data_IF_478790139048
#
_entry.id   IF_478790139048
#
_cell.length_a   1.000
_cell.length_b   1.000
_cell.length_c   1.000
_cell.angle_alpha   90.00
_cell.angle_beta   90.00
_cell.angle_gamma   90.00
#
_symmetry.space_group_name_H-M   'P 1'
#
loop_
_entity.id
_entity.type
_entity.pdbx_description
1 polymer ?
#
# COMPACT_ATOMS: atom_id res chain seq x y z
N UNK A 1 -23.33 1.02 -12.57
CA UNK A 1 -22.95 -0.21 -11.28
C UNK A 1 -22.53 1.76 -10.24
N UNK A 2 -22.94 2.20 -9.12
CA UNK A 2 -22.76 3.37 -8.79
C UNK A 2 -21.15 3.89 -8.53
N UNK A 3 -20.96 4.95 -8.32
CA UNK A 3 -19.44 5.00 -8.62
C UNK A 3 -18.77 4.55 -6.75
N UNK A 4 -19.59 4.48 -5.97
CA UNK A 4 -19.18 4.12 -4.75
C UNK A 4 -18.71 2.94 -4.69
N UNK A 5 -19.16 1.85 -5.70
CA UNK A 5 -18.44 0.50 -5.77
C UNK A 5 -17.06 0.57 -6.38
N UNK A 6 -16.80 1.55 -7.53
CA UNK A 6 -15.98 1.58 -8.09
C UNK A 6 -15.00 1.89 -6.84
N UNK A 7 -15.09 3.21 -6.11
CA UNK A 7 -14.00 3.33 -5.49
C UNK A 7 -13.76 2.37 -4.02
N UNK A 8 -14.95 1.64 -3.52
CA UNK A 8 -14.52 0.54 -2.83
C UNK A 8 -13.65 -0.03 -3.04
N UNK A 9 -14.16 -0.67 -4.02
CA UNK A 9 -13.07 -1.83 -4.69
C UNK A 9 -11.72 -0.73 -4.99
N UNK A 10 -11.91 -0.09 -5.88
CA UNK A 10 -10.26 0.35 -5.90
C UNK A 10 -9.71 0.33 -4.24
N UNK A 11 -10.58 1.19 -3.34
CA UNK A 11 -9.63 1.57 -2.23
C UNK A 11 -9.26 0.04 -1.49
N UNK A 12 -10.06 -0.78 -1.66
CA UNK A 12 -9.67 -2.50 -1.21
C UNK A 12 -8.42 -3.19 -1.99
N UNK A 13 -8.17 -3.22 -3.08
CA UNK A 13 -7.03 -3.40 -3.56
C UNK A 13 -6.01 -2.67 -3.79
N UNK A 14 -6.07 -1.55 -3.20
CA UNK A 14 -4.85 -1.06 -2.92
C UNK A 14 -4.43 -1.50 -1.66
N UNK A 15 -5.17 -1.15 -0.99
CA UNK A 15 -5.09 -1.79 0.65
C UNK A 15 -4.50 -3.10 0.44
N UNK A 16 -4.82 -4.21 0.12
CA UNK A 16 -4.54 -5.26 -0.13
C UNK A 16 -3.36 -5.66 -0.93
N UNK A 17 -2.66 -5.06 -1.75
CA UNK A 17 -1.50 -5.26 -2.68
C UNK A 17 -0.76 -4.43 -1.56
N UNK A 18 -0.89 -3.27 -0.98
CA UNK A 18 0.08 -2.52 -0.09
C UNK A 18 0.32 -3.33 1.35
N UNK A 19 -0.68 -4.32 1.39
CA UNK A 19 -0.38 -5.20 2.35
C UNK A 19 0.46 -6.65 2.30
N UNK A 20 0.10 -6.95 1.20
CA UNK A 20 1.14 -8.17 0.82
C UNK A 20 2.56 -7.75 0.23
N UNK A 21 2.86 -6.58 -0.45
CA UNK A 21 3.96 -6.53 -0.51
C UNK A 21 5.20 -5.72 1.18
N UNK A 22 4.46 -5.19 2.02
CA UNK A 22 4.60 -4.01 2.40
C UNK A 22 4.79 -4.95 4.07
N UNK A 23 4.14 -6.38 3.96
CA UNK A 23 4.71 -7.47 5.17
C UNK A 23 5.64 -8.24 5.11
N UNK A 24 5.24 -8.93 3.79
CA UNK A 24 6.84 -9.33 3.21
C UNK A 24 7.69 -8.38 3.42
N UNK A 25 7.85 -7.36 2.80
CA UNK A 25 8.92 -6.33 2.78
C UNK A 25 9.94 -6.15 4.07
N UNK A 26 8.63 -6.19 5.30
CA UNK A 26 8.98 -6.52 6.31
C UNK A 26 9.65 -6.98 7.12
N UNK A 27 9.55 -8.45 6.84
CA UNK A 27 9.85 -9.25 7.50
C UNK A 27 11.45 -9.73 7.07
N UNK A 28 11.63 -9.34 5.71
CA UNK A 28 13.01 -8.96 5.57
C UNK A 28 13.75 -7.95 6.20
N UNK A 29 13.35 -7.05 6.00
CA UNK A 29 14.22 -5.47 6.26
C UNK A 29 14.52 -5.84 8.12
N UNK A 30 13.18 -6.57 8.92
CA UNK A 30 13.30 -6.10 10.16
C UNK A 30 13.64 -7.18 10.62
N UNK A 31 12.93 -9.10 10.36
CA UNK A 31 13.09 -9.60 10.79
C UNK A 31 14.91 -10.59 10.56
N UNK A 32 15.18 -11.60 11.23
CA UNK A 32 16.30 -12.39 11.51
C UNK A 32 16.09 -13.88 11.10
N UNK A 33 16.96 -14.20 10.27
CA UNK A 33 16.87 -15.72 10.71
C UNK A 33 15.29 -16.72 10.66
N UNK A 34 15.93 -17.24 11.63
CA UNK A 34 14.03 -18.10 12.62
C UNK A 34 13.29 -17.29 12.49
N UNK A 35 12.81 -15.82 13.10
CA UNK A 35 12.26 -14.67 13.02
C UNK A 35 11.31 -14.67 12.07
N UNK A 36 12.02 -15.04 10.86
CA UNK A 36 11.41 -14.87 9.45
C UNK A 36 9.89 -16.20 9.15
N UNK A 37 10.17 -17.05 9.93
CA UNK A 37 9.12 -18.44 9.67
C UNK A 37 8.07 -17.36 10.38
N UNK A 38 6.93 -18.04 9.23
CA UNK A 38 5.48 -18.06 9.88
C UNK A 38 5.22 -18.70 11.01
N UNK A 39 4.77 -17.82 11.99
CA UNK A 39 4.28 -18.05 13.48
C UNK A 39 5.07 -18.00 15.10
N UNK A 40 6.34 -17.56 14.39
CA UNK A 40 7.41 -17.35 15.26
C UNK A 40 7.56 -16.24 15.94
N UNK A 41 7.21 -15.20 15.28
CA UNK A 41 6.81 -13.57 15.37
C UNK A 41 6.10 -13.26 15.07
N UNK A 42 5.32 -13.29 13.49
CA UNK A 42 4.18 -12.74 12.77
C UNK A 42 3.50 -13.93 12.00
N UNK A 43 2.20 -14.10 11.72
CA UNK A 43 1.60 -15.66 10.84
C UNK A 43 1.86 -14.96 9.35
N UNK A 44 2.95 -15.08 8.84
CA UNK A 44 3.29 -14.18 7.81
C UNK A 44 2.48 -15.41 6.83
N UNK A 45 2.29 -17.01 6.82
CA UNK A 45 2.10 -17.98 6.08
C UNK A 45 0.36 -17.37 5.44
N UNK A 46 -0.86 -17.45 6.62
CA UNK A 46 -2.14 -17.35 6.70
C UNK A 46 -2.30 -15.68 6.19
N UNK A 47 -1.67 -14.82 6.44
CA UNK A 47 -1.22 -13.39 6.01
C UNK A 47 -1.57 -13.40 4.70
N UNK A 48 -0.16 -13.69 4.01
CA UNK A 48 0.47 -13.85 2.25
C UNK A 48 -0.62 -14.03 1.62
N UNK A 49 -1.18 -15.85 1.75
CA UNK A 49 -2.09 -16.12 1.28
C UNK A 49 -3.49 -15.61 1.25
N UNK A 50 -4.04 -14.92 2.28
CA UNK A 50 -5.05 -14.54 2.26
C UNK A 50 -4.90 -13.13 1.09
N UNK A 51 -4.03 -12.08 1.40
CA UNK A 51 -3.59 -11.12 0.61
C UNK A 51 -3.41 -11.46 -0.82
N UNK A 52 -2.96 -12.42 -1.28
CA UNK A 52 -2.96 -13.25 -2.28
C UNK A 52 -3.79 -13.83 -2.92
N UNK A 53 -4.76 -14.36 -2.40
CA UNK A 53 -5.90 -14.87 -2.99
C UNK A 53 -6.74 -13.26 -2.72
N UNK A 54 -7.43 -12.66 -2.10
CA UNK A 54 -8.31 -11.40 -2.26
C UNK A 54 -7.39 -10.77 -3.33
N UNK A 55 -6.22 -10.36 -3.02
CA UNK A 55 -5.60 -9.54 -4.51
C UNK A 55 -6.11 -10.09 -6.09
N UNK A 56 -5.96 -11.34 -5.90
CA UNK A 56 -6.93 -11.97 -7.44
C UNK A 56 -8.20 -12.14 -7.52
N UNK A 57 -9.29 -11.79 -6.14
CA UNK A 57 -10.29 -11.75 -6.74
C UNK A 57 -10.61 -10.68 -7.09
N UNK A 58 -10.25 -9.35 -6.32
CA UNK A 58 -10.20 -8.29 -5.95
C UNK A 58 -10.21 -7.81 -7.97
N UNK A 59 -8.34 -8.31 -8.02
CA UNK A 59 -8.40 -7.62 -9.63
C UNK A 59 -9.63 -8.21 -10.82
N UNK A 60 -10.12 -9.66 -10.38
CA UNK A 60 -11.01 -10.01 -11.50
C UNK A 60 -12.12 -9.12 -11.24
N UNK A 61 -12.60 -8.53 -9.74
CA UNK A 61 -13.73 -7.50 -9.61
C UNK A 61 -13.54 -6.39 -10.64
N UNK A 62 -12.67 -5.86 -10.70
CA UNK A 62 -11.99 -4.63 -10.79
C UNK A 62 -11.93 -4.68 -12.27
N UNK A 63 -12.11 -5.40 -12.88
CA UNK A 63 -11.30 -5.76 -14.38
C UNK A 63 -13.08 -5.86 -15.05
N UNK A 64 -13.78 -6.12 -14.26
CA UNK A 64 -15.57 -6.63 -14.37
C UNK A 64 -15.90 -4.95 -14.29
N UNK A 65 -15.64 -4.69 -13.10
CA UNK A 65 -15.66 -3.13 -12.92
C UNK A 65 -15.78 -2.26 -14.20
N UNK A 66 -14.03 -2.05 -14.69
CA UNK A 66 -13.54 -1.44 -15.42
C UNK A 66 -14.60 -1.77 -17.19
N UNK A 67 -14.90 -2.50 -17.58
CA UNK A 67 -15.16 -3.59 -18.44
C UNK A 67 -16.76 -3.06 -18.81
N UNK A 68 -17.11 -3.13 -17.45
CA UNK A 68 -18.91 -2.50 -17.16
C UNK A 68 -18.93 -1.44 -18.02
N UNK A 69 -17.86 -0.14 -17.08
CA UNK A 69 -17.77 1.06 -16.68
C UNK A 69 -17.26 1.98 -18.43
N UNK A 70 -16.51 0.84 -19.43
CA UNK A 70 -16.27 1.78 -20.35
C UNK A 70 -17.14 1.14 -21.74
N UNK A 71 -17.60 -0.13 -21.63
CA UNK A 71 -18.77 -0.52 -22.34
C UNK A 71 -20.32 -0.54 -22.83
N UNK A 72 -20.72 0.08 -21.52
CA UNK A 72 -21.90 0.66 -21.26
C UNK A 72 -23.17 -0.15 -21.24
N UNK A 73 -22.94 -1.76 -21.29
CA UNK A 73 -23.76 -2.77 -21.61
C UNK A 73 -24.27 -2.77 -19.91
N UNK A 74 -26.11 -3.53 -19.59
CA UNK A 74 -26.69 -3.52 -18.83
C UNK A 74 -26.36 -4.50 -18.19
N UNK A 75 -26.45 -5.73 -19.20
CA UNK A 75 -26.29 -6.92 -18.96
C UNK A 75 -25.03 -7.68 -18.79
N UNK A 76 -24.61 -8.61 -17.52
CA UNK A 76 -23.78 -9.41 -17.43
C UNK A 76 -23.45 -10.31 -18.61
N UNK A 77 -24.33 -10.83 -18.85
CA UNK A 77 -24.00 -11.60 -20.12
C UNK A 77 -23.30 -11.18 -21.52
N UNK A 78 -23.18 -9.67 -21.22
CA UNK A 78 -22.87 -9.12 -22.77
C UNK A 78 -21.47 -8.67 -22.57
N UNK A 79 -21.23 -8.60 -21.05
CA UNK A 79 -19.88 -8.36 -20.68
C UNK A 79 -18.78 -8.84 -21.18
N UNK A 80 -18.57 -10.65 -21.64
CA UNK A 80 -17.82 -10.97 -21.50
C UNK A 80 -16.88 -10.58 -23.05
N UNK A 81 -17.40 -10.26 -23.77
CA UNK A 81 -16.52 -9.75 -25.17
C UNK A 81 -15.60 -8.66 -24.76
N UNK A 82 -15.98 -7.81 -23.63
CA UNK A 82 -15.67 -6.50 -23.84
C UNK A 82 -14.25 -6.94 -22.99
N UNK A 83 -14.80 -7.70 -21.62
CA UNK A 83 -13.06 -8.52 -20.91
C UNK A 83 -12.16 -8.74 -21.94
N UNK A 84 -12.63 -9.84 -22.78
CA UNK A 84 -11.98 -10.40 -24.24
C UNK A 84 -11.24 -9.57 -24.39
N UNK A 85 -11.84 -8.37 -25.60
CA UNK A 85 -11.50 -7.34 -25.71
C UNK A 85 -9.99 -6.48 -24.77
N UNK A 86 -10.38 -5.92 -23.85
CA UNK A 86 -9.80 -5.53 -22.74
C UNK A 86 -8.57 -6.31 -22.55
N UNK A 87 -8.30 -7.33 -22.14
CA UNK A 87 -7.05 -8.48 -21.94
C UNK A 87 -6.42 -8.12 -22.63
N UNK A 88 -6.58 -8.78 -24.27
CA UNK A 88 -6.26 -8.60 -25.23
C UNK A 88 -5.61 -7.71 -26.05
N UNK A 89 -6.11 -6.36 -25.93
CA UNK A 89 -6.20 -5.51 -27.30
C UNK A 89 -5.46 -4.29 -26.51
N UNK A 90 -5.36 -4.77 -24.81
CA UNK A 90 -5.31 -3.23 -24.16
C UNK A 90 -3.95 -3.15 -22.85
N UNK A 91 -3.58 -1.74 -22.68
CA UNK A 91 -2.08 -1.94 -21.85
C UNK A 91 -2.74 -2.10 -20.81
N UNK A 92 -4.21 -1.84 -20.16
CA UNK A 92 -4.52 -2.09 -18.74
C UNK A 92 -4.38 -3.69 -18.67
N UNK A 93 -5.15 -4.14 -19.99
CA UNK A 93 -5.48 -6.15 -19.75
C UNK A 93 -3.42 -6.81 -19.83
N UNK A 94 -2.93 -6.46 -20.01
CA UNK A 94 -1.94 -6.82 -20.01
C UNK A 94 -1.03 -6.38 -18.70
N UNK A 95 -0.99 -5.59 -18.07
CA UNK A 95 -1.05 -5.00 -16.80
C UNK A 95 -1.57 -5.65 -15.76
N UNK A 96 -2.91 -5.89 -16.09
CA UNK A 96 -3.87 -7.16 -15.27
C UNK A 96 -3.62 -8.60 -15.24
N UNK A 97 -2.83 -8.77 -16.52
CA UNK A 97 -2.24 -10.60 -16.66
C UNK A 97 -1.42 -10.56 -15.93
N UNK A 98 0.26 -9.65 -15.88
CA UNK A 98 0.96 -9.18 -15.11
C UNK A 98 0.70 -9.08 -13.62
N UNK A 99 0.10 -8.75 -12.87
CA UNK A 99 -0.61 -8.69 -11.78
C UNK A 99 -0.79 -9.77 -11.28
N UNK A 100 -1.83 -10.83 -11.95
CA UNK A 100 -2.53 -11.86 -11.80
C UNK A 100 -1.51 -13.10 -11.91
N UNK A 101 -0.60 -13.28 -12.64
CA UNK A 101 0.75 -13.90 -12.50
C UNK A 101 1.73 -13.49 -11.89
N UNK A 102 1.87 -12.27 -10.97
CA UNK A 102 2.77 -11.82 -9.88
C UNK A 102 1.69 -12.47 -8.45
N UNK A 103 0.51 -12.20 -8.63
CA UNK A 103 -0.09 -12.57 -7.26
C UNK A 103 -0.44 -13.94 -6.82
N UNK A 104 -0.13 -14.72 -8.01
CA UNK A 104 -0.08 -16.73 -8.13
C UNK A 104 1.44 -16.95 -8.05
N UNK A 105 2.21 -16.48 -8.19
CA UNK A 105 3.57 -16.53 -8.07
C UNK A 105 3.97 -16.32 -6.47
N UNK A 106 3.27 -15.24 -6.08
CA UNK A 106 3.76 -14.70 -4.59
C UNK A 106 2.38 -15.94 -3.40
N UNK A 107 1.43 -16.51 -4.18
CA UNK A 107 0.83 -17.45 -3.51
C UNK A 107 2.16 -18.21 -3.74
N UNK A 108 2.13 -19.55 -4.38
CA UNK A 108 2.95 -20.28 -4.26
C UNK A 108 4.41 -20.00 -3.45
N UNK A 109 4.92 -18.82 -3.40
CA UNK A 109 6.19 -18.63 -2.99
C UNK A 109 5.66 -18.81 -1.36
N UNK A 110 4.90 -18.32 -1.06
CA UNK A 110 4.17 -18.09 0.35
C UNK A 110 4.50 -19.63 1.20
N UNK A 111 4.08 -21.03 0.36
CA UNK A 111 4.35 -21.95 0.53
C UNK A 111 5.69 -22.54 0.97
N UNK A 112 6.61 -21.90 0.72
CA UNK A 112 8.18 -22.41 0.66
C UNK A 112 8.50 -21.70 2.42
N UNK A 113 7.67 -20.86 2.89
CA UNK A 113 7.99 -20.21 4.13
C UNK A 113 8.84 -20.93 5.22
N UNK A 114 8.31 -22.11 5.49
CA UNK A 114 8.36 -22.72 6.35
C UNK A 114 9.95 -23.29 6.34
N UNK A 115 10.60 -24.11 5.16
CA UNK A 115 11.75 -24.17 4.25
C UNK A 115 12.58 -23.15 4.39
N UNK A 116 12.18 -21.81 3.61
CA UNK A 116 13.25 -21.37 3.27
C UNK A 116 12.55 -20.04 2.89
N UNK A 117 12.53 -19.12 4.50
CA UNK A 117 11.71 -17.97 5.24
C UNK A 117 12.27 -17.14 4.14
N UNK A 118 13.57 -16.46 3.39
CA UNK A 118 14.25 -15.54 2.79
C UNK A 118 13.88 -15.48 2.01
N UNK A 119 13.82 -16.40 1.08
CA UNK A 119 13.70 -16.54 -0.42
C UNK A 119 12.37 -16.29 -0.81
N UNK A 120 11.19 -17.14 0.59
CA UNK A 120 9.67 -16.59 0.00
C UNK A 120 9.22 -15.79 0.59
N UNK A 121 9.87 -15.03 1.38
CA UNK A 121 9.58 -13.47 1.23
C UNK A 121 9.94 -12.59 0.20
N UNK A 122 11.16 -13.00 0.01
CA UNK A 122 11.89 -12.31 -1.11
C UNK A 122 10.70 -12.36 -2.61
N UNK A 123 10.34 -13.47 -2.49
CA UNK A 123 9.67 -13.54 -4.05
C UNK A 123 8.24 -13.32 -3.62
N UNK A 124 7.50 -13.13 -2.63
CA UNK A 124 6.17 -12.24 -2.39
C UNK A 124 6.62 -11.04 -2.77
N UNK A 125 7.61 -10.56 -1.82
CA UNK A 125 8.19 -9.29 -2.06
C UNK A 125 8.08 -8.54 -3.52
N UNK A 126 8.95 -9.15 -4.23
CA UNK A 126 8.74 -9.13 -5.60
C UNK A 126 7.43 -9.46 -6.19
N UNK A 127 6.86 -10.45 -6.29
CA UNK A 127 5.48 -10.37 -6.90
C UNK A 127 4.55 -9.24 -6.47
N UNK A 128 4.54 -9.10 -4.85
CA UNK A 128 3.98 -7.81 -4.42
C UNK A 128 4.13 -6.58 -4.81
N UNK A 129 5.55 -5.99 -5.24
CA UNK A 129 5.86 -4.73 -5.79
C UNK A 129 5.47 -4.94 -7.66
N UNK A 130 5.32 -5.86 -7.95
CA UNK A 130 4.99 -6.05 -9.61
C UNK A 130 3.48 -5.53 -9.37
N UNK A 131 2.97 -6.38 -8.78
CA UNK A 131 1.26 -5.99 -8.50
C UNK A 131 1.21 -4.94 -8.25
N UNK A 132 1.38 -4.21 -7.02
CA UNK A 132 1.41 -2.15 -6.94
C UNK A 132 1.72 -1.73 -8.00
N UNK A 133 2.92 -2.23 -8.96
CA UNK A 133 2.93 -0.76 -9.57
C UNK A 133 2.42 -1.38 -11.07
N UNK A 134 1.92 -1.83 -11.75
CA UNK A 134 0.42 -2.55 -12.46
C UNK A 134 -0.44 -1.55 -11.98
N UNK A 135 -0.90 -1.22 -10.96
CA UNK A 135 -1.76 -0.38 -10.60
C UNK A 135 -1.75 1.14 -11.21
N UNK A 136 -0.49 1.53 -11.92
CA UNK A 136 -0.27 3.23 -12.70
C UNK A 136 -1.17 3.03 -13.60
N UNK A 137 -1.32 1.99 -14.36
CA UNK A 137 -2.08 1.77 -15.82
C UNK A 137 -3.67 1.64 -15.52
N UNK A 138 -4.27 2.24 -14.33
CA UNK A 138 -5.41 2.67 -13.90
C UNK A 138 -5.36 4.01 -13.44
N UNK A 139 -4.56 4.89 -13.67
CA UNK A 139 -4.01 5.81 -12.97
C UNK A 139 -3.74 6.96 -14.05
N UNK A 140 -3.60 7.99 -13.80
CA UNK A 140 -2.98 9.24 -14.56
C UNK A 140 -2.31 9.67 -15.45
N UNK A 141 -1.00 8.75 -14.70
CA UNK A 141 0.13 7.97 -15.64
C UNK A 141 -0.35 7.48 -16.92
N UNK A 142 -1.07 6.74 -16.97
CA UNK A 142 -1.56 5.97 -18.52
C UNK A 142 -2.28 7.28 -19.19
N UNK A 143 -2.52 8.12 -19.09
CA UNK A 143 -3.10 9.37 -19.91
C UNK A 143 -1.81 10.18 -20.89
N UNK A 144 -1.09 10.11 -20.17
CA UNK A 144 0.46 10.74 -20.72
C UNK A 144 0.98 9.92 -21.76
N UNK A 145 1.49 10.57 -22.70
CA UNK A 145 1.89 10.05 -23.73
C UNK A 145 3.68 10.27 -23.59
N UNK A 146 4.30 9.65 -24.40
CA UNK A 146 6.21 9.19 -25.03
C UNK A 146 6.89 9.63 -23.28
N UNK A 147 7.60 10.50 -23.03
CA UNK A 147 8.86 10.33 -22.23
C UNK A 147 8.48 10.34 -21.15
N UNK A 148 7.06 11.43 -20.84
CA UNK A 148 6.37 12.10 -20.23
C UNK A 148 5.86 10.99 -19.05
N UNK A 149 4.76 9.69 -19.87
CA UNK A 149 4.59 8.65 -19.56
C UNK A 149 5.50 8.01 -18.61
N UNK A 150 6.37 7.38 -18.82
CA UNK A 150 7.86 6.78 -18.37
C UNK A 150 8.17 7.55 -17.18
N UNK A 151 8.26 8.40 -17.30
CA UNK A 151 8.65 9.47 -15.50
C UNK A 151 7.62 9.43 -14.71
N UNK A 152 6.27 9.72 -15.35
CA UNK A 152 5.17 9.15 -14.34
C UNK A 152 4.98 8.09 -14.01
N UNK A 153 5.40 7.04 -15.08
CA UNK A 153 5.17 5.62 -14.60
C UNK A 153 6.15 5.10 -13.45
N UNK A 154 7.49 5.77 -13.16
CA UNK A 154 8.56 5.71 -12.05
C UNK A 154 8.30 6.24 -11.31
N UNK A 155 7.77 7.24 -11.09
CA UNK A 155 7.49 8.22 -9.95
C UNK A 155 6.02 7.65 -9.15
N UNK A 156 5.29 7.15 -9.84
CA UNK A 156 4.32 6.01 -9.32
C UNK A 156 4.25 4.94 -8.47
N UNK A 157 5.33 3.93 -9.48
CA UNK A 157 6.18 3.09 -9.10
C UNK A 157 6.77 3.43 -7.34
N UNK A 158 7.68 4.21 -7.47
CA UNK A 158 8.60 4.46 -6.30
C UNK A 158 7.61 5.54 -5.44
N UNK A 159 6.34 5.87 -5.29
CA UNK A 159 4.97 6.27 -4.30
C UNK A 159 4.43 5.04 -4.39
N UNK A 160 4.08 4.32 -5.01
CA UNK A 160 3.05 2.98 -4.34
C UNK A 160 4.18 1.99 -3.26
N UNK A 161 5.17 1.38 -4.56
CA UNK A 161 6.38 0.75 -3.28
C UNK A 161 6.25 1.53 -2.07
N UNK A 162 6.76 2.73 -1.74
CA UNK A 162 7.32 3.51 -0.05
C UNK A 162 6.01 3.17 0.68
N UNK A 163 4.77 4.19 0.15
CA UNK A 163 3.57 3.88 0.37
C UNK A 163 2.85 2.41 0.92
N UNK A 164 3.14 1.56 0.55
CA UNK A 164 3.18 0.00 0.52
C UNK A 164 3.98 -0.24 1.22
N UNK A 165 4.98 0.22 1.50
CA UNK A 165 6.27 -0.28 2.47
C UNK A 165 5.81 0.70 4.06
N UNK A 166 5.22 1.27 4.22
CA UNK A 166 4.78 2.24 5.37
C UNK A 166 3.63 1.43 6.16
N UNK A 167 2.21 1.26 4.87
CA UNK A 167 1.04 0.79 5.30
C UNK A 167 1.67 -0.63 6.07
N UNK A 168 2.05 -1.48 5.10
CA UNK A 168 2.71 -2.97 5.21
C UNK A 168 3.76 -2.79 7.15
N UNK A 169 4.63 -1.77 7.03
CA UNK A 169 5.34 -1.48 8.65
C UNK A 169 4.20 -1.21 9.86
N UNK A 170 3.63 -0.13 9.38
CA UNK A 170 2.01 -0.45 10.39
C UNK A 170 1.32 -0.77 10.95
N UNK A 171 1.15 -2.17 9.63
CA UNK A 171 -0.30 -3.51 10.13
C UNK A 171 1.12 -4.40 10.55
N UNK A 172 2.27 -4.44 10.36
CA UNK A 172 3.21 -5.95 10.78
C UNK A 172 3.33 -5.25 12.47
N UNK A 173 3.83 -3.97 12.78
CA UNK A 173 3.74 -3.58 14.20
C UNK A 173 2.38 -3.58 14.63
N UNK A 174 1.34 -3.06 13.98
CA UNK A 174 -0.16 -3.24 14.83
C UNK A 174 0.07 -4.61 15.30
N UNK A 175 0.25 -5.54 14.34
CA UNK A 175 0.52 -7.34 14.76
C UNK A 175 1.08 -7.25 15.68
N UNK A 176 2.40 -6.81 15.85
CA UNK A 176 3.15 -7.59 16.91
C UNK A 176 2.88 -6.91 18.23
N UNK A 177 2.42 -6.06 18.45
CA UNK A 177 1.74 -5.05 19.76
C UNK A 177 0.31 -5.72 20.00
N UNK A 178 -0.33 -6.38 19.10
CA UNK A 178 -1.22 -6.83 19.83
C UNK A 178 -1.18 -8.46 20.07
N UNK A 179 0.29 -9.10 20.29
CA UNK A 179 0.31 -10.37 21.12
C UNK A 179 0.62 -10.08 22.18
N UNK A 180 -0.06 -10.86 23.13
CA UNK A 180 -0.16 -11.04 24.59
C UNK A 180 1.03 -11.14 25.47
N UNK A 181 2.46 -11.32 24.29
CA UNK A 181 3.93 -11.36 25.46
C UNK A 181 4.26 -11.28 24.11
N UNK A 182 4.65 -9.83 23.59
CA UNK A 182 5.25 -9.25 22.49
C UNK A 182 6.62 -9.16 23.01
N UNK A 183 7.46 -9.96 22.24
CA UNK A 183 9.13 -10.41 22.36
C UNK A 183 9.38 -8.35 22.21
N UNK A 184 9.37 -8.51 23.22
CA UNK A 184 10.21 -6.72 23.61
C UNK A 184 11.56 -6.50 22.80
N UNK A 185 12.03 -7.39 22.80
CA UNK A 185 13.46 -7.39 22.31
C UNK A 185 13.73 -7.18 20.92
N UNK A 186 12.59 -7.59 20.11
CA UNK A 186 12.05 -8.03 18.76
C UNK A 186 11.73 -6.55 18.23
N UNK A 187 10.48 -6.39 19.41
CA UNK A 187 10.14 -5.01 19.00
C UNK A 187 10.70 -3.82 19.03
N UNK A 188 12.17 -3.46 19.88
CA UNK A 188 12.33 -2.68 20.01
C UNK A 188 13.68 -2.60 18.95
N UNK A 189 14.24 -3.52 18.51
CA UNK A 189 15.37 -3.87 17.31
C UNK A 189 14.16 -3.31 16.00
N UNK A 190 13.22 -4.07 15.84
CA UNK A 190 12.58 -3.68 14.53
C UNK A 190 12.30 -2.54 14.52
N UNK A 191 11.51 -1.83 15.71
CA UNK A 191 11.45 -0.03 15.53
C UNK A 191 12.65 0.87 15.19
N UNK A 192 13.95 0.29 15.97
CA UNK A 192 14.95 0.86 15.42
C UNK A 192 15.50 0.50 14.10
N UNK A 193 15.46 -0.79 13.85
CA UNK A 193 15.58 -0.43 12.21
C UNK A 193 15.14 0.31 11.31
N UNK A 194 13.86 0.13 11.64
CA UNK A 194 12.55 0.72 11.01
C UNK A 194 13.21 2.74 10.96
N UNK A 195 13.75 3.10 12.08
CA UNK A 195 13.96 4.53 11.66
C UNK A 195 14.53 4.94 10.27
N UNK A 196 15.53 4.04 9.77
CA UNK A 196 15.98 4.12 8.70
C UNK A 196 15.01 3.88 7.68
N UNK A 197 14.45 3.15 7.32
CA UNK A 197 13.75 2.85 6.19
C UNK A 197 11.98 3.79 6.42
N UNK A 198 12.08 4.14 7.51
CA UNK A 198 10.83 5.01 7.71
C UNK A 198 11.18 6.51 7.19
N UNK A 199 12.42 6.83 7.38
CA UNK A 199 13.22 8.11 6.76
C UNK A 199 12.81 8.18 5.51
N UNK A 200 13.85 7.11 4.94
CA UNK A 200 13.46 6.90 3.32
C UNK A 200 12.34 6.75 2.91
N UNK A 201 11.06 6.18 3.64
CA UNK A 201 9.81 5.74 2.63
C UNK A 201 9.24 7.21 2.79
N UNK A 202 8.84 8.21 4.09
CA UNK A 202 8.74 9.64 4.27
C UNK A 202 9.60 10.54 2.56
N UNK A 203 10.72 10.07 2.47
CA UNK A 203 11.50 11.26 1.48
C UNK A 203 10.59 10.68 0.49
N UNK A 204 10.69 9.48 -0.37
CA UNK A 204 10.36 8.75 -1.49
C UNK A 204 8.88 9.44 -1.68
N UNK A 205 7.73 9.02 -0.64
CA UNK A 205 6.58 9.68 -0.82
C UNK A 205 6.78 11.01 -0.83
N UNK A 206 7.06 12.25 0.06
CA UNK A 206 7.32 13.64 -0.53
C UNK A 206 7.27 14.12 -1.34
N UNK A 207 9.02 13.36 -2.23
CA UNK A 207 9.55 14.23 -3.36
C UNK A 207 8.13 13.11 -4.66
N UNK A 208 7.83 12.08 -4.73
CA UNK A 208 7.12 11.34 -5.39
C UNK A 208 5.60 12.07 -5.86
N UNK A 209 5.11 12.47 -4.55
CA UNK A 209 3.93 13.04 -4.34
C UNK A 209 4.02 14.65 -4.43
N UNK A 210 4.56 14.92 -5.05
CA UNK A 210 5.05 16.31 -5.29
C UNK A 210 5.84 16.28 -6.96
N UNK A 211 6.06 15.23 -7.69
CA UNK A 211 6.61 15.44 -8.92
C UNK A 211 5.16 14.78 -9.64
N UNK A 212 4.17 14.03 -8.91
CA UNK A 212 3.09 13.23 -9.13
C UNK A 212 1.98 15.04 -9.33
N UNK A 213 2.05 15.96 -8.48
CA UNK A 213 1.46 16.81 -8.15
C UNK A 213 1.49 17.32 -9.70
N UNK A 214 2.46 17.83 -9.83
CA UNK A 214 3.25 18.77 -10.88
C UNK A 214 2.87 17.79 -12.71
N UNK A 215 2.65 16.72 -12.61
CA UNK A 215 2.35 15.96 -14.14
C UNK A 215 1.32 16.06 -13.60
N UNK A 216 -0.18 15.69 -12.44
CA UNK A 216 -1.22 15.70 -13.17
C UNK A 216 -2.00 17.26 -12.92
N UNK A 217 -1.82 17.94 -12.12
CA UNK A 217 -2.73 19.64 -11.79
C UNK A 217 -1.50 20.65 -12.75
N UNK A 218 -0.41 20.49 -12.82
CA UNK A 218 0.61 21.30 -12.59
C UNK A 218 1.17 22.20 -11.72
N UNK A 219 1.81 23.17 -12.19
CA UNK A 219 2.56 24.06 -11.06
C UNK A 219 1.66 25.26 -10.64
N UNK A 220 0.30 24.84 -11.00
CA UNK A 220 -0.26 26.04 -10.30
C UNK A 220 -1.35 26.03 -9.61
N UNK A 221 -1.57 26.26 -8.04
CA UNK A 221 -2.67 26.48 -7.21
C UNK A 221 -3.74 27.43 -7.15
N UNK A 222 -3.81 28.26 -8.23
CA UNK A 222 -5.05 28.87 -8.18
C UNK A 222 -6.42 28.32 -8.61
N UNK A 223 -7.38 28.53 -7.47
CA UNK A 223 -8.94 27.31 -8.37
C UNK A 223 -8.57 26.19 -7.49
N UNK A 224 -7.54 25.39 -6.95
CA UNK A 224 -7.48 24.04 -6.11
C UNK A 224 -8.64 23.66 -5.63
N UNK A 225 -8.67 24.40 -4.39
CA UNK A 225 -10.05 24.36 -3.84
C UNK A 225 -11.32 24.57 -4.21
N UNK A 226 -11.66 24.84 -5.22
CA UNK A 226 -12.74 24.92 -6.16
C UNK A 226 -13.33 24.07 -6.62
N UNK A 227 -12.68 22.97 -6.97
CA UNK A 227 -13.07 21.25 -7.60
C UNK A 227 -12.72 20.60 -6.28
N UNK A 228 -13.64 19.44 -6.44
CA UNK A 228 -13.69 18.42 -5.58
C UNK A 228 -12.47 17.40 -5.67
N UNK A 229 -11.50 17.41 -6.85
CA UNK A 229 -10.40 17.09 -6.67
C UNK A 229 -9.60 17.75 -5.72
N UNK A 230 -9.32 19.13 -5.98
CA UNK A 230 -8.06 19.78 -4.88
C UNK A 230 -8.59 19.68 -3.74
N UNK A 231 -9.83 19.68 -3.23
CA UNK A 231 -10.04 20.08 -1.92
C UNK A 231 -10.00 18.29 -1.43
N UNK A 232 -10.34 17.31 -2.05
CA UNK A 232 -9.49 16.32 -1.54
C UNK A 232 -8.24 15.83 -1.23
N UNK A 233 -7.71 16.24 -2.48
CA UNK A 233 -5.99 16.80 -2.48
C UNK A 233 -5.39 17.04 -1.37
N UNK A 234 -6.14 18.45 -1.23
CA UNK A 234 -5.95 18.94 0.46
C UNK A 234 -5.96 18.10 1.33
N UNK A 235 -7.11 17.75 1.67
CA UNK A 235 -7.42 17.20 2.73
C UNK A 235 -6.26 15.76 2.58
N UNK A 236 -6.19 15.05 1.42
CA UNK A 236 -4.78 14.33 1.33
C UNK A 236 -3.63 15.03 2.60
N UNK A 237 -3.42 15.88 1.87
CA UNK A 237 -1.93 16.41 2.09
C UNK A 237 -1.80 16.71 3.74
N UNK A 238 -2.98 17.56 4.36
CA UNK A 238 -2.88 17.57 5.50
C UNK A 238 -2.86 16.53 6.06
N UNK A 239 -3.74 15.04 6.27
CA UNK A 239 -3.55 14.27 6.84
C UNK A 239 -2.07 13.45 6.99
N UNK A 240 -1.35 13.92 5.06
CA UNK A 240 -0.28 13.46 5.09
C UNK A 240 0.76 14.36 6.18
N UNK A 241 0.77 15.83 6.34
CA UNK A 241 1.30 16.12 7.28
C UNK A 241 1.65 15.61 8.79
N UNK A 242 0.06 15.51 8.79
CA UNK A 242 -0.30 14.88 10.76
C UNK A 242 0.29 13.76 10.60
N UNK A 243 0.51 12.46 9.74
CA UNK A 243 1.25 11.72 9.79
C UNK A 243 2.67 11.80 10.21
N UNK A 244 3.15 12.40 9.33
CA UNK A 244 4.47 13.47 9.69
C UNK A 244 4.70 13.48 10.90
N UNK A 245 3.79 14.19 11.69
CA UNK A 245 3.97 14.27 13.00
C UNK A 245 3.66 13.54 14.28
N UNK A 246 3.11 12.45 13.72
CA UNK A 246 3.11 11.34 14.61
C UNK A 246 4.26 10.43 14.20
N UNK A 247 5.05 10.28 13.06
CA UNK A 247 6.10 9.47 12.62
C UNK A 247 6.76 10.32 13.41
N UNK A 248 7.22 11.55 13.54
CA UNK A 248 8.17 12.09 14.44
C UNK A 248 8.05 11.61 16.04
N UNK A 249 6.89 12.03 16.28
CA UNK A 249 6.29 11.45 17.88
C UNK A 249 6.90 9.68 18.21
N UNK A 250 6.51 9.25 17.32
CA UNK A 250 7.21 7.59 17.14
C UNK A 250 8.27 7.33 17.08
N UNK A 251 9.22 8.33 16.67
CA UNK A 251 10.87 8.45 16.70
C UNK A 251 11.44 8.94 17.38
N UNK A 252 10.87 10.05 18.16
CA UNK A 252 12.16 11.03 18.92
C UNK A 252 11.50 11.12 20.13
N UNK A 253 10.23 10.24 20.45
CA UNK A 253 9.43 10.27 21.92
C UNK A 253 9.38 8.32 22.37
N UNK A 254 8.34 8.68 21.66
CA UNK A 254 8.12 6.89 22.06
C UNK A 254 8.62 5.49 22.05
N UNK A 255 9.34 5.56 21.17
CA UNK A 255 10.28 4.78 20.66
C UNK A 255 12.08 4.55 22.04
N UNK A 256 12.15 5.98 21.79
CA UNK A 256 13.45 6.05 23.00
C UNK A 256 12.08 5.69 24.71
N UNK A 257 11.59 5.66 24.90
CA UNK A 257 10.57 5.87 25.98
C UNK A 257 10.40 4.30 26.27
N UNK A 258 10.34 3.35 24.93
CA UNK A 258 10.03 2.03 25.26
C UNK A 258 11.16 1.88 25.66
N UNK A 259 12.43 2.17 25.27
CA UNK A 259 13.69 1.62 25.31
C UNK A 259 14.37 1.67 26.92
N UNK A 260 13.75 3.18 27.28
CA UNK A 260 14.08 3.17 28.52
C UNK A 260 12.97 2.26 29.60
N UNK A 261 12.08 1.97 29.24
CA UNK A 261 10.95 1.23 30.14
C UNK A 261 11.44 -0.07 30.02
N UNK A 262 12.11 -0.47 28.48
CA UNK A 262 12.61 -1.88 28.87
C UNK A 262 13.78 -2.27 29.65
N UNK A 263 14.38 -0.86 30.63
CA UNK A 263 15.40 -1.40 31.15
C UNK A 263 15.04 -1.01 32.50
N UNK A 264 13.91 -0.30 32.46
CA UNK A 264 13.50 -0.11 34.40
C UNK A 264 12.16 -1.04 34.77
N UNK A 265 11.57 -2.03 33.88
CA UNK A 265 10.62 -3.05 34.05
C UNK A 265 9.59 -2.79 33.97
N UNK A 266 9.09 -0.99 33.80
CA UNK A 266 7.55 -0.57 33.77
C UNK A 266 7.48 -0.36 32.43
N UNK A 267 7.27 -1.58 31.43
CA UNK A 267 7.00 -1.48 30.28
C UNK A 267 5.25 -1.41 29.78
N UNK A 268 4.73 -1.48 30.58
CA UNK A 268 2.91 -1.86 29.96
C UNK A 268 2.75 0.30 29.53
N UNK A 269 3.00 1.23 30.00
CA UNK A 269 2.82 1.83 30.00
C UNK A 269 3.17 2.56 28.47
N UNK A 270 4.54 2.63 28.27
CA UNK A 270 5.21 2.97 26.77
C UNK A 270 4.47 1.98 25.95
N UNK A 271 4.86 0.74 25.75
CA UNK A 271 3.70 0.00 24.92
C UNK A 271 2.51 0.05 24.38
N UNK A 272 1.39 0.50 25.58
CA UNK A 272 -0.04 1.27 25.22
C UNK A 272 0.55 2.37 24.26
N UNK A 273 0.87 3.77 24.93
CA UNK A 273 1.16 4.64 24.20
C UNK A 273 1.75 4.42 22.68
N UNK A 274 2.63 3.42 22.19
CA UNK A 274 2.94 3.26 21.34
C UNK A 274 1.94 2.28 20.23
N UNK A 275 1.12 1.55 21.17
CA UNK A 275 -0.17 0.59 20.55
C UNK A 275 -1.44 2.00 19.58
N UNK A 276 -1.64 2.97 21.05
CA UNK A 276 -2.41 3.69 20.40
C UNK A 276 -2.00 5.00 19.09
N UNK A 277 -0.91 5.01 19.02
CA UNK A 277 -0.01 5.72 18.28
C UNK A 277 -0.25 5.57 16.92
N UNK A 278 0.22 3.98 17.01
CA UNK A 278 0.67 3.16 16.17
C UNK A 278 -1.01 2.64 15.17
N UNK A 279 -1.85 2.34 16.07
CA UNK A 279 -3.33 2.55 15.37
C UNK A 279 -4.11 3.84 14.80
N UNK A 280 -3.85 5.05 15.10
CA UNK A 280 -4.21 6.22 14.84
C UNK A 280 -3.18 6.66 13.46
N UNK A 281 -2.12 6.41 12.99
CA UNK A 281 -1.49 6.37 12.39
C UNK A 281 -1.82 5.28 11.07
N UNK A 282 -2.13 4.18 11.49
CA UNK A 282 -3.08 2.84 10.16
C UNK A 282 -4.26 3.78 9.97
N UNK A 283 -4.80 4.25 11.24
CA UNK A 283 -6.39 4.55 10.86
C UNK A 283 -6.78 5.80 9.70
N UNK A 284 -5.59 6.94 9.75
CA UNK A 284 -4.67 7.97 8.91
C UNK A 284 -4.58 7.27 7.80
N UNK A 285 -3.57 6.33 7.42
CA UNK A 285 -3.00 6.23 6.28
C UNK A 285 -4.25 5.05 5.73
N UNK A 286 -5.48 4.42 5.97
CA UNK A 286 -6.35 3.59 5.58
C UNK A 286 -7.76 5.07 5.07
N UNK A 287 -7.92 5.69 6.10
CA UNK A 287 -8.30 7.53 5.60
C UNK A 287 -7.40 7.92 4.12
N UNK A 288 -6.31 7.93 3.89
CA UNK A 288 -5.57 8.99 3.01
C UNK A 288 -5.52 7.84 2.17
N UNK A 289 -5.77 6.40 1.63
CA UNK A 289 -6.16 4.89 0.55
C UNK A 289 -7.44 5.38 0.34
N UNK A 290 -8.44 5.22 1.21
CA UNK A 290 -10.23 5.53 0.99
C UNK A 290 -10.20 7.38 -0.11
N UNK A 291 -9.28 8.21 0.06
CA UNK A 291 -9.15 9.67 -0.55
C UNK A 291 -8.13 9.01 -2.00
N UNK A 292 -7.46 8.60 -1.55
CA UNK A 292 -6.23 8.26 -3.31
C UNK A 292 -7.61 7.41 -3.67
N UNK A 293 -8.31 6.28 -3.71
CA UNK A 293 -9.29 5.52 -4.18
C UNK A 293 -10.33 6.65 -4.88
N UNK A 294 -10.62 7.16 -3.88
CA UNK A 294 -11.72 8.17 -4.90
C UNK A 294 -11.33 9.22 -5.60
N UNK A 295 -10.06 9.85 -5.26
CA UNK A 295 -9.41 10.72 -6.33
C UNK A 295 -8.99 9.90 -7.80
N UNK A 296 -8.61 9.06 -7.72
CA UNK A 296 -8.80 8.18 -9.08
C UNK A 296 -9.78 8.11 -10.36
N UNK A 297 -10.72 8.39 -9.39
CA UNK A 297 -12.16 8.08 -10.34
C UNK A 297 -12.33 9.53 -10.52
N UNK A 298 -11.91 10.60 -10.22
CA UNK A 298 -11.94 12.32 -10.40
C UNK A 298 -11.63 12.73 -12.00
N UNK A 299 -11.60 13.33 -12.49
CA UNK A 299 -10.63 14.16 -13.55
C UNK A 299 -10.04 15.60 -12.83
N UNK A 300 -8.89 15.37 -13.09
CA UNK A 300 -8.11 16.66 -12.40
C UNK A 300 -8.59 17.78 -13.02
N UNK A 301 -9.13 18.57 -13.91
CA UNK A 301 -9.46 19.23 -14.92
C UNK A 301 -10.54 20.28 -13.70
N UNK A 302 -9.18 21.58 -13.30
CA UNK A 302 -9.71 22.65 -12.78
C UNK A 302 -10.62 23.45 -13.98
N UNK A 303 -11.89 23.44 -13.84
CA UNK A 303 -12.77 24.71 -14.54
C UNK A 303 -12.66 25.87 -13.59
#
# INVERSE_FOLDING_TARGET
MSDSINIALRFALYLDLMLLFGLAAFGLYSLRGQERVSGTQLPFTPLLVTTAVLGVLLSFAAMACMAWAMSGVSDWAELWPHIEMMVLETDFGSSWTLRIAALLLAGVAVTLNKRWPTASLGLVTLGGAVALATLAWAGHGAMDEGTRRNWHFITDFLHFWAAGGWVGALAAFALLLRQAKPQLAVLARTLTGFETAGAVIVAVISVTGVVNYLFIAGPSVEGLLDSTYGQLLALKLILFAAMLVFAALNRFHLSPLLERARQSGEHKVAVNALRSSMVLEFAVAVIILGLVAWLGTLSPEME
#
